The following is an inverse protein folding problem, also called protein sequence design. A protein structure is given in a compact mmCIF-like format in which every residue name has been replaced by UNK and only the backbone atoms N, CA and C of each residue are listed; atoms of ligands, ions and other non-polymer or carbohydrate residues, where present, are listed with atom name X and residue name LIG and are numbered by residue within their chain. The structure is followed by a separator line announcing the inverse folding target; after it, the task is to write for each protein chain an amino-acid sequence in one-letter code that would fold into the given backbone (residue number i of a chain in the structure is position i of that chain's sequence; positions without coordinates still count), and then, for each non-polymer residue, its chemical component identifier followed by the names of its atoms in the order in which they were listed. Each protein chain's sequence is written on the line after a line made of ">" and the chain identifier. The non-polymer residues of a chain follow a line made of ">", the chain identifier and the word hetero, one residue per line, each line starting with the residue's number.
data_IF_461274895639
#
_entry.id   IF_461274895639
#
_cell.length_a   1.000
_cell.length_b   1.000
_cell.length_c   1.000
_cell.angle_alpha   90.00
_cell.angle_beta   90.00
_cell.angle_gamma   90.00
#
_symmetry.space_group_name_H-M   'P 1'
#
loop_
_entity.id
_entity.type
_entity.pdbx_description
1 polymer ?
2 non-polymer ?
3 non-polymer ?
4 non-polymer ?
5 water ?
#
# COMPACT_ATOMS: atom_id res chain seq x y z
N UNK A 3 -16.77 -18.95 -9.34
CA UNK A 3 -15.63 -17.96 -9.35
C UNK A 3 -14.41 -18.47 -8.61
N UNK A 4 -14.49 -19.69 -8.08
CA UNK A 4 -13.35 -20.36 -7.45
C UNK A 4 -12.84 -19.60 -6.25
N UNK A 5 -13.77 -19.06 -5.47
CA UNK A 5 -13.38 -18.29 -4.30
C UNK A 5 -12.69 -19.19 -3.28
N UNK A 6 -11.57 -18.71 -2.76
CA UNK A 6 -10.83 -19.46 -1.74
C UNK A 6 -10.59 -18.56 -0.54
N UNK A 7 -11.65 -18.28 0.22
CA UNK A 7 -11.51 -17.42 1.38
C UNK A 7 -10.52 -17.96 2.41
N UNK A 8 -10.40 -19.29 2.51
CA UNK A 8 -9.50 -19.91 3.51
C UNK A 8 -8.02 -19.71 3.20
N UNK A 9 -7.69 -19.18 2.00
CA UNK A 9 -6.32 -18.87 1.62
C UNK A 9 -5.82 -17.50 2.16
N UNK A 10 -6.76 -16.72 2.71
CA UNK A 10 -6.50 -15.49 3.47
C UNK A 10 -6.41 -15.84 4.96
N UNK A 11 -5.21 -15.74 5.55
CA UNK A 11 -5.04 -16.28 6.91
C UNK A 11 -5.75 -15.49 8.03
N UNK A 12 -6.23 -16.21 9.03
CA UNK A 12 -6.80 -15.59 10.24
C UNK A 12 -5.76 -14.97 11.14
N UNK A 13 -4.55 -15.51 11.11
CA UNK A 13 -3.39 -14.85 11.74
C UNK A 13 -2.91 -13.74 10.79
N UNK A 14 -3.57 -12.57 10.85
CA UNK A 14 -3.28 -11.42 9.97
C UNK A 14 -3.27 -10.14 10.82
N UNK A 15 -2.66 -9.05 10.33
CA UNK A 15 -2.84 -7.74 11.00
C UNK A 15 -2.11 -7.55 12.33
N UNK A 16 -1.33 -8.54 12.73
CA UNK A 16 -0.59 -8.44 13.99
C UNK A 16 0.85 -8.12 13.70
N UNK A 17 1.38 -7.15 14.44
CA UNK A 17 2.77 -6.78 14.37
C UNK A 17 3.39 -6.87 15.77
N UNK A 18 4.70 -7.10 15.80
CA UNK A 18 5.49 -7.05 17.02
C UNK A 18 5.59 -5.60 17.53
N UNK A 19 5.45 -5.48 18.84
CA UNK A 19 5.35 -4.21 19.56
C UNK A 19 6.72 -3.61 19.85
N UNK A 20 7.77 -4.30 19.42
CA UNK A 20 9.14 -3.94 19.79
C UNK A 20 9.52 -2.52 19.37
N UNK A 21 9.11 -1.55 20.19
CA UNK A 21 9.30 -0.13 19.90
C UNK A 21 10.54 0.42 20.59
N UNK A 22 11.05 1.55 20.07
CA UNK A 22 12.33 2.08 20.52
C UNK A 22 12.52 3.60 20.39
N UNK A 23 13.77 4.02 20.64
CA UNK A 23 14.26 5.41 20.65
C UNK A 23 13.66 6.41 19.65
N UNK A 24 13.83 7.70 19.98
CA UNK A 24 13.35 8.87 19.23
C UNK A 24 12.92 8.64 17.77
N UNK A 25 11.68 9.04 17.46
CA UNK A 25 11.06 8.78 16.16
C UNK A 25 10.98 9.96 15.17
N UNK A 26 9.77 10.48 14.93
CA UNK A 26 9.49 11.46 13.88
C UNK A 26 8.19 11.05 13.20
N UNK A 27 8.25 10.76 11.90
CA UNK A 27 7.21 9.96 11.22
C UNK A 27 7.78 8.59 10.84
N UNK A 28 9.03 8.37 11.24
CA UNK A 28 9.75 7.11 11.05
C UNK A 28 9.10 5.97 11.82
N UNK A 29 9.09 4.80 11.20
CA UNK A 29 8.65 3.60 11.87
C UNK A 29 9.87 2.91 12.51
N UNK A 30 9.63 1.86 13.31
CA UNK A 30 10.65 0.85 13.58
C UNK A 30 10.48 -0.26 12.53
N UNK A 31 11.51 -1.08 12.26
CA UNK A 31 11.32 -2.13 11.25
C UNK A 31 10.18 -3.11 11.49
N UNK A 32 9.77 -3.34 12.73
CA UNK A 32 8.72 -4.29 13.02
C UNK A 32 7.32 -3.75 12.71
N UNK A 33 7.20 -2.43 12.56
CA UNK A 33 5.87 -1.82 12.30
C UNK A 33 5.44 -2.07 10.87
N UNK A 34 4.16 -2.42 10.69
CA UNK A 34 3.53 -2.62 9.36
C UNK A 34 4.33 -3.61 8.48
N UNK A 35 4.55 -4.83 8.97
CA UNK A 35 5.36 -5.82 8.26
C UNK A 35 4.73 -6.38 6.96
N UNK A 36 3.55 -5.89 6.60
CA UNK A 36 2.93 -6.24 5.31
C UNK A 36 3.29 -5.30 4.15
N UNK A 37 4.01 -4.22 4.44
CA UNK A 37 4.45 -3.31 3.35
C UNK A 37 5.37 -4.01 2.32
N UNK A 38 5.12 -3.72 1.06
CA UNK A 38 5.93 -4.19 -0.05
C UNK A 38 6.39 -3.04 -0.90
N UNK A 39 7.58 -3.19 -1.45
CA UNK A 39 8.09 -2.23 -2.46
C UNK A 39 8.03 -2.93 -3.81
N UNK A 40 7.45 -2.24 -4.79
CA UNK A 40 7.40 -2.74 -6.16
C UNK A 40 8.55 -2.12 -7.01
N UNK A 41 9.39 -3.02 -7.56
CA UNK A 41 10.57 -2.64 -8.33
C UNK A 41 10.38 -2.82 -9.82
N UNK A 42 10.87 -1.84 -10.59
CA UNK A 42 10.79 -1.81 -12.07
C UNK A 42 12.17 -1.87 -12.65
N UNK A 43 12.27 -2.19 -13.93
CA UNK A 43 13.56 -2.32 -14.60
C UNK A 43 13.41 -1.87 -16.05
N UNK A 44 14.10 -0.80 -16.44
CA UNK A 44 13.96 -0.35 -17.84
C UNK A 44 14.85 -1.13 -18.80
N UNK A 45 14.84 -0.73 -20.08
CA UNK A 45 15.49 -1.50 -21.14
C UNK A 45 17.03 -1.49 -21.09
N UNK A 46 17.60 -0.56 -20.33
CA UNK A 46 19.05 -0.54 -20.13
C UNK A 46 19.40 -1.06 -18.75
N UNK A 47 18.41 -1.68 -18.11
CA UNK A 47 18.54 -2.45 -16.87
C UNK A 47 18.61 -1.62 -15.60
N UNK A 48 18.22 -0.34 -15.69
CA UNK A 48 18.16 0.51 -14.50
C UNK A 48 16.91 0.14 -13.67
N UNK A 49 17.08 -0.02 -12.37
CA UNK A 49 15.99 -0.46 -11.52
C UNK A 49 15.65 0.60 -10.52
N UNK A 50 14.38 0.68 -10.17
CA UNK A 50 13.98 1.51 -9.02
C UNK A 50 12.63 1.11 -8.49
N UNK A 51 12.45 1.33 -7.20
CA UNK A 51 11.18 1.11 -6.54
C UNK A 51 10.27 2.34 -6.74
N UNK A 52 9.10 2.12 -7.34
CA UNK A 52 8.25 3.24 -7.72
C UNK A 52 6.79 3.03 -7.39
N UNK A 53 6.49 2.01 -6.57
CA UNK A 53 5.12 1.75 -6.15
C UNK A 53 5.18 0.95 -4.86
N UNK A 54 4.05 0.86 -4.15
CA UNK A 54 3.98 0.03 -2.94
C UNK A 54 2.90 -1.00 -3.12
N UNK A 55 2.72 -1.79 -2.08
CA UNK A 55 1.67 -2.81 -2.08
C UNK A 55 1.63 -3.42 -0.70
N UNK A 56 0.67 -4.34 -0.50
CA UNK A 56 0.46 -4.97 0.82
C UNK A 56 0.46 -6.48 0.72
N UNK A 57 1.24 -7.15 1.55
CA UNK A 57 1.22 -8.62 1.59
C UNK A 57 -0.09 -9.11 2.24
N UNK A 58 -0.83 -9.95 1.53
CA UNK A 58 -2.14 -10.43 2.01
C UNK A 58 -2.15 -11.90 2.47
N UNK A 59 -1.12 -12.65 2.12
CA UNK A 59 -0.96 -14.06 2.47
C UNK A 59 0.44 -14.47 2.06
N UNK A 60 0.74 -15.75 2.10
CA UNK A 60 2.11 -16.15 1.80
C UNK A 60 2.47 -16.20 0.30
N UNK A 61 1.55 -15.77 -0.55
CA UNK A 61 1.79 -15.82 -2.01
C UNK A 61 1.43 -14.55 -2.78
N UNK A 62 0.69 -13.63 -2.15
CA UNK A 62 0.18 -12.46 -2.89
C UNK A 62 0.42 -11.10 -2.25
N UNK A 63 0.66 -10.11 -3.08
CA UNK A 63 0.50 -8.71 -2.62
C UNK A 63 -0.66 -8.10 -3.40
N UNK A 64 -1.34 -7.13 -2.79
CA UNK A 64 -2.36 -6.34 -3.45
C UNK A 64 -1.83 -4.91 -3.59
N UNK A 65 -2.03 -4.34 -4.77
CA UNK A 65 -1.54 -3.02 -5.16
C UNK A 65 -2.59 -2.34 -6.06
N UNK A 66 -2.25 -1.16 -6.57
CA UNK A 66 -3.13 -0.43 -7.50
C UNK A 66 -2.92 -1.02 -8.90
N UNK A 67 -3.96 -1.02 -9.70
CA UNK A 67 -3.75 -1.43 -11.10
C UNK A 67 -2.78 -0.48 -11.83
N UNK A 68 -2.71 0.77 -11.37
CA UNK A 68 -1.86 1.73 -12.09
C UNK A 68 -0.40 1.50 -11.84
N UNK A 69 -0.10 0.66 -10.86
CA UNK A 69 1.28 0.20 -10.56
C UNK A 69 1.75 -0.93 -11.48
N UNK A 70 0.83 -1.55 -12.21
CA UNK A 70 1.19 -2.70 -13.06
C UNK A 70 0.85 -2.48 -14.54
N UNK A 71 0.33 -1.30 -14.85
CA UNK A 71 0.01 -0.96 -16.24
C UNK A 71 0.20 0.54 -16.51
N UNK A 72 0.49 0.88 -17.77
CA UNK A 72 0.41 2.26 -18.23
C UNK A 72 1.60 3.11 -17.84
N UNK A 73 1.34 4.29 -17.29
CA UNK A 73 2.37 5.32 -17.13
C UNK A 73 3.67 4.85 -16.44
N UNK A 74 3.54 4.14 -15.31
CA UNK A 74 4.72 3.71 -14.54
C UNK A 74 5.65 2.87 -15.43
N UNK A 75 5.04 2.04 -16.28
CA UNK A 75 5.78 1.11 -17.13
C UNK A 75 6.61 1.81 -18.21
N UNK A 76 6.13 2.95 -18.71
CA UNK A 76 6.93 3.68 -19.69
C UNK A 76 7.88 4.68 -19.04
N UNK A 77 7.50 5.21 -17.89
CA UNK A 77 8.29 6.27 -17.23
C UNK A 77 9.43 5.71 -16.41
N UNK A 78 9.22 4.53 -15.83
CA UNK A 78 10.16 3.94 -14.90
C UNK A 78 10.77 2.67 -15.50
N UNK A 79 9.93 1.68 -15.79
CA UNK A 79 10.39 0.46 -16.45
C UNK A 79 9.43 -0.68 -16.31
N UNK A 80 9.78 -1.85 -16.85
CA UNK A 80 8.94 -3.03 -16.71
C UNK A 80 8.80 -3.47 -15.26
N UNK A 81 7.67 -4.09 -14.94
CA UNK A 81 7.46 -4.69 -13.62
C UNK A 81 8.50 -5.78 -13.41
N UNK A 82 9.21 -5.74 -12.29
CA UNK A 82 10.41 -6.57 -12.14
C UNK A 82 10.45 -7.41 -10.87
N UNK A 83 10.22 -6.80 -9.71
CA UNK A 83 10.31 -7.55 -8.46
C UNK A 83 9.49 -6.90 -7.35
N UNK A 84 9.32 -7.60 -6.23
CA UNK A 84 8.62 -7.11 -5.08
C UNK A 84 9.55 -7.34 -3.91
N UNK A 85 9.79 -6.29 -3.13
CA UNK A 85 10.66 -6.40 -1.96
C UNK A 85 9.87 -6.44 -0.68
N UNK A 86 10.16 -7.46 0.16
CA UNK A 86 9.50 -7.61 1.46
C UNK A 86 10.55 -7.48 2.56
N UNK A 87 10.14 -6.99 3.71
CA UNK A 87 10.99 -6.92 4.90
C UNK A 87 11.94 -5.73 4.92
N UNK A 88 11.75 -4.77 4.01
CA UNK A 88 12.59 -3.58 3.96
C UNK A 88 12.14 -2.58 5.03
N UNK A 89 13.08 -1.77 5.51
CA UNK A 89 12.75 -0.68 6.40
C UNK A 89 13.43 0.60 5.89
N UNK A 90 14.76 0.63 5.92
CA UNK A 90 15.55 1.73 5.38
C UNK A 90 16.26 1.32 4.10
N UNK A 91 15.83 1.83 2.96
CA UNK A 91 16.44 1.45 1.66
C UNK A 91 17.87 2.01 1.50
N UNK A 92 18.27 2.94 2.37
CA UNK A 92 19.61 3.53 2.27
C UNK A 92 20.67 2.60 2.88
N UNK A 93 20.23 1.70 3.76
CA UNK A 93 21.18 0.92 4.54
C UNK A 93 21.00 -0.58 4.42
N UNK A 94 22.05 -1.31 4.73
CA UNK A 94 21.94 -2.75 4.96
C UNK A 94 23.22 -3.19 5.66
N UNK A 95 23.10 -3.74 6.87
CA UNK A 95 21.87 -4.10 7.59
C UNK A 95 21.10 -2.86 8.10
N UNK A 96 19.87 -3.07 8.55
CA UNK A 96 19.09 -1.97 9.13
C UNK A 96 19.20 -2.03 10.62
N UNK A 97 19.80 -0.99 11.21
CA UNK A 97 20.02 -0.89 12.65
C UNK A 97 19.43 0.40 13.23
N UNK A 98 18.90 0.31 14.44
CA UNK A 98 18.08 1.39 15.02
C UNK A 98 18.32 1.52 16.54
N UNK A 99 18.10 2.72 17.09
CA UNK A 99 18.01 2.95 18.54
C UNK A 99 19.29 3.28 19.29
N UNK A 100 19.14 4.10 20.35
CA UNK A 100 20.26 4.44 21.26
C UNK A 100 20.99 3.21 21.78
N UNK A 101 20.23 2.22 22.28
CA UNK A 101 20.80 0.89 22.60
C UNK A 101 20.59 -0.02 21.38
N UNK A 102 21.63 -0.05 20.53
CA UNK A 102 21.52 -0.41 19.11
C UNK A 102 21.29 -1.89 18.81
N UNK A 103 20.36 -2.13 17.88
CA UNK A 103 20.06 -3.45 17.39
C UNK A 103 19.84 -3.42 15.87
N UNK A 104 20.04 -4.55 15.22
CA UNK A 104 19.95 -4.65 13.77
C UNK A 104 18.90 -5.69 13.39
N UNK A 105 18.19 -5.44 12.29
CA UNK A 105 17.30 -6.43 11.71
C UNK A 105 18.14 -7.63 11.23
N UNK A 106 17.83 -8.84 11.74
CA UNK A 106 18.62 -10.04 11.44
C UNK A 106 18.48 -10.49 10.00
N UNK A 107 17.37 -10.11 9.39
CA UNK A 107 16.97 -10.56 8.08
C UNK A 107 17.14 -9.53 6.97
N UNK A 108 17.89 -9.91 5.94
CA UNK A 108 18.06 -9.09 4.76
C UNK A 108 16.70 -9.02 4.03
N UNK A 109 16.35 -7.86 3.45
CA UNK A 109 15.08 -7.84 2.69
C UNK A 109 15.06 -8.88 1.58
N UNK A 110 13.89 -9.40 1.24
CA UNK A 110 13.82 -10.41 0.18
C UNK A 110 13.19 -9.83 -1.07
N UNK A 111 13.83 -10.09 -2.20
CA UNK A 111 13.33 -9.62 -3.48
C UNK A 111 12.75 -10.84 -4.16
N UNK A 112 11.44 -10.80 -4.45
CA UNK A 112 10.78 -11.92 -5.08
C UNK A 112 10.41 -11.63 -6.51
N UNK A 113 10.44 -12.67 -7.35
CA UNK A 113 9.94 -12.54 -8.71
C UNK A 113 8.42 -12.52 -8.78
N UNK A 114 7.91 -12.16 -9.95
CA UNK A 114 6.49 -12.08 -10.18
C UNK A 114 6.10 -13.23 -11.09
N UNK A 115 5.21 -14.07 -10.62
CA UNK A 115 4.68 -15.17 -11.40
C UNK A 115 3.52 -14.75 -12.29
N UNK A 116 2.64 -13.92 -11.74
CA UNK A 116 1.59 -13.35 -12.57
C UNK A 116 1.04 -12.09 -11.95
N UNK A 117 0.38 -11.31 -12.77
CA UNK A 117 -0.27 -10.09 -12.33
C UNK A 117 -1.69 -10.17 -12.85
N UNK A 118 -2.63 -9.82 -12.00
CA UNK A 118 -4.06 -9.84 -12.34
C UNK A 118 -4.62 -8.45 -12.04
N UNK A 119 -4.82 -7.65 -13.08
CA UNK A 119 -5.49 -6.37 -12.93
C UNK A 119 -6.98 -6.65 -12.83
N UNK A 120 -7.71 -5.80 -12.11
CA UNK A 120 -9.15 -5.95 -12.07
C UNK A 120 -9.71 -5.80 -13.50
N UNK A 121 -10.63 -6.71 -13.93
CA UNK A 121 -11.15 -6.72 -15.31
C UNK A 121 -11.80 -5.41 -15.76
N UNK A 122 -12.33 -4.65 -14.80
CA UNK A 122 -13.08 -3.43 -15.09
C UNK A 122 -12.26 -2.14 -15.02
N UNK A 123 -10.97 -2.26 -14.68
CA UNK A 123 -10.04 -1.12 -14.72
C UNK A 123 -9.69 -0.72 -16.15
N UNK A 124 -9.64 0.59 -16.40
CA UNK A 124 -9.24 1.12 -17.71
C UNK A 124 -7.98 1.97 -17.61
N UNK A 125 -6.87 1.45 -18.17
CA UNK A 125 -5.57 2.13 -18.14
C UNK A 125 -5.67 3.53 -18.74
N UNK A 126 -5.20 4.52 -18.00
CA UNK A 126 -5.20 5.91 -18.43
C UNK A 126 -6.49 6.66 -18.16
N UNK A 127 -7.47 5.99 -17.56
CA UNK A 127 -8.80 6.58 -17.37
C UNK A 127 -8.72 7.73 -16.37
N UNK A 128 -9.62 8.69 -16.54
CA UNK A 128 -9.67 9.86 -15.67
C UNK A 128 -9.99 9.51 -14.23
N UNK A 129 -10.87 8.56 -14.06
CA UNK A 129 -11.41 8.19 -12.77
C UNK A 129 -10.60 7.09 -12.05
N UNK A 130 -9.88 6.28 -12.82
CA UNK A 130 -9.22 5.06 -12.31
C UNK A 130 -10.16 4.18 -11.47
N UNK A 131 -11.42 4.09 -11.84
CA UNK A 131 -12.29 3.17 -11.15
C UNK A 131 -11.72 1.75 -11.22
N UNK A 132 -11.83 1.03 -10.11
CA UNK A 132 -11.40 -0.35 -9.97
C UNK A 132 -9.90 -0.46 -10.06
N UNK A 133 -9.24 0.49 -9.41
CA UNK A 133 -7.78 0.61 -9.43
C UNK A 133 -7.21 -0.38 -8.41
N UNK A 134 -7.11 -1.63 -8.82
CA UNK A 134 -6.62 -2.71 -7.92
C UNK A 134 -6.00 -3.84 -8.78
N UNK A 135 -4.95 -4.50 -8.28
CA UNK A 135 -4.38 -5.64 -8.98
C UNK A 135 -3.73 -6.55 -7.96
N UNK A 136 -3.65 -7.82 -8.29
CA UNK A 136 -2.95 -8.83 -7.47
C UNK A 136 -1.66 -9.17 -8.19
N UNK A 137 -0.59 -9.34 -7.41
CA UNK A 137 0.67 -9.90 -7.89
C UNK A 137 0.92 -11.20 -7.14
N UNK A 138 0.95 -12.29 -7.90
CA UNK A 138 1.39 -13.58 -7.34
C UNK A 138 2.93 -13.62 -7.38
N UNK A 139 3.48 -13.83 -6.18
CA UNK A 139 4.91 -13.91 -6.00
C UNK A 139 5.42 -15.28 -6.48
N UNK A 140 6.70 -15.30 -6.84
CA UNK A 140 7.44 -16.44 -7.40
C UNK A 140 7.61 -17.61 -6.45
N UNK A 141 7.57 -17.31 -5.15
CA UNK A 141 7.92 -18.22 -4.07
C UNK A 141 6.89 -18.07 -2.94
N UNK A 142 6.68 -19.13 -2.17
CA UNK A 142 5.92 -19.02 -0.93
C UNK A 142 6.77 -18.24 0.07
N UNK A 143 6.20 -17.20 0.66
CA UNK A 143 6.90 -16.36 1.63
C UNK A 143 6.75 -16.95 3.04
N UNK A 144 7.85 -17.11 3.78
CA UNK A 144 7.76 -17.55 5.18
C UNK A 144 7.65 -16.28 6.04
N UNK A 145 6.69 -16.24 6.96
CA UNK A 145 6.50 -15.04 7.75
C UNK A 145 7.53 -14.91 8.90
N UNK A 146 7.83 -13.67 9.26
CA UNK A 146 8.84 -13.41 10.29
C UNK A 146 8.36 -12.24 11.13
N UNK A 147 9.23 -11.66 11.97
CA UNK A 147 8.85 -10.45 12.66
C UNK A 147 8.77 -9.26 11.72
N UNK A 148 9.32 -9.40 10.52
CA UNK A 148 9.41 -8.26 9.60
C UNK A 148 8.59 -8.39 8.32
N UNK A 149 8.01 -9.57 8.12
CA UNK A 149 7.19 -9.92 6.95
C UNK A 149 5.96 -10.70 7.44
N UNK A 150 4.79 -10.12 7.30
CA UNK A 150 3.57 -10.75 7.79
C UNK A 150 2.41 -10.17 6.99
N UNK A 151 1.30 -10.91 6.85
CA UNK A 151 0.15 -10.44 6.11
C UNK A 151 -0.80 -9.50 6.90
N UNK A 152 -1.45 -8.61 6.17
CA UNK A 152 -2.44 -7.68 6.74
C UNK A 152 -3.82 -8.32 6.56
N UNK A 153 -4.77 -7.96 7.43
CA UNK A 153 -6.16 -8.45 7.31
C UNK A 153 -6.89 -7.63 6.24
N UNK A 154 -7.93 -8.22 5.65
CA UNK A 154 -8.73 -7.44 4.71
C UNK A 154 -10.10 -7.28 5.27
N UNK A 155 -10.72 -6.11 5.06
CA UNK A 155 -12.11 -5.93 5.50
C UNK A 155 -13.07 -6.85 4.74
N UNK A 156 -14.28 -7.02 5.29
CA UNK A 156 -15.38 -7.71 4.63
C UNK A 156 -16.12 -6.69 3.77
N UNK A 157 -16.77 -7.13 2.68
CA UNK A 157 -17.40 -6.14 1.77
C UNK A 157 -18.50 -5.28 2.38
N UNK A 158 -19.10 -5.70 3.49
CA UNK A 158 -20.18 -4.92 4.13
C UNK A 158 -19.74 -3.93 5.21
N UNK A 159 -18.44 -3.89 5.50
CA UNK A 159 -17.88 -3.04 6.55
C UNK A 159 -17.52 -1.67 5.99
N UNK A 160 -17.93 -0.60 6.68
CA UNK A 160 -17.64 0.74 6.18
C UNK A 160 -16.81 1.56 7.15
N UNK A 161 -15.85 2.32 6.61
CA UNK A 161 -15.12 3.33 7.40
C UNK A 161 -16.04 4.53 7.48
N UNK A 162 -16.02 5.24 8.60
CA UNK A 162 -16.84 6.44 8.67
C UNK A 162 -16.02 7.70 8.50
N UNK A 163 -16.65 8.74 7.94
CA UNK A 163 -16.04 10.08 7.93
C UNK A 163 -15.60 10.43 9.35
N UNK A 164 -14.38 10.96 9.46
CA UNK A 164 -13.81 11.36 10.74
C UNK A 164 -12.95 10.27 11.35
N UNK A 165 -13.12 9.05 10.87
CA UNK A 165 -12.32 7.91 11.32
C UNK A 165 -10.87 8.14 10.90
N UNK A 166 -9.95 7.87 11.82
CA UNK A 166 -8.52 8.09 11.55
C UNK A 166 -7.83 6.81 11.08
N UNK A 167 -7.07 6.89 9.99
CA UNK A 167 -6.39 5.71 9.43
C UNK A 167 -4.93 6.06 9.29
N UNK A 168 -4.09 5.10 8.95
CA UNK A 168 -2.65 5.34 8.82
C UNK A 168 -2.21 4.96 7.42
N UNK A 169 -1.61 5.90 6.70
CA UNK A 169 -1.03 5.62 5.40
C UNK A 169 0.46 5.35 5.61
N UNK A 170 0.98 4.34 4.92
CA UNK A 170 2.35 3.88 5.18
C UNK A 170 3.07 3.66 3.87
N UNK A 171 4.30 4.17 3.79
CA UNK A 171 5.10 3.92 2.60
C UNK A 171 6.37 4.74 2.58
N UNK A 172 6.96 4.81 1.38
CA UNK A 172 8.26 5.48 1.13
C UNK A 172 8.17 6.66 0.15
N UNK A 173 7.02 7.29 0.12
CA UNK A 173 6.80 8.48 -0.70
C UNK A 173 6.81 8.20 -2.18
N UNK A 174 6.43 6.98 -2.58
CA UNK A 174 6.50 6.60 -3.99
C UNK A 174 5.21 6.87 -4.72
N UNK A 175 4.93 8.14 -4.88
CA UNK A 175 3.86 8.62 -5.75
C UNK A 175 4.41 9.58 -6.78
N UNK A 176 3.53 10.07 -7.65
CA UNK A 176 3.91 11.05 -8.66
C UNK A 176 4.58 12.32 -8.09
N UNK A 177 4.15 12.78 -6.93
CA UNK A 177 4.61 14.05 -6.35
C UNK A 177 5.33 13.86 -4.99
N UNK A 178 5.53 12.60 -4.61
CA UNK A 178 6.16 12.23 -3.32
C UNK A 178 7.66 12.48 -3.26
N UNK A 179 8.21 12.51 -2.03
CA UNK A 179 9.67 12.69 -1.75
C UNK A 179 10.64 11.50 -1.94
N UNK A 180 10.13 10.30 -2.05
CA UNK A 180 10.95 9.10 -2.16
C UNK A 180 11.87 8.91 -0.97
N UNK A 181 11.27 8.85 0.22
CA UNK A 181 12.01 8.67 1.47
C UNK A 181 12.68 7.29 1.56
N UNK A 182 13.81 7.22 2.27
CA UNK A 182 14.46 5.91 2.44
C UNK A 182 13.94 5.14 3.64
N UNK A 183 13.43 5.83 4.65
CA UNK A 183 12.86 5.09 5.77
C UNK A 183 11.34 5.03 5.65
N UNK A 184 10.78 3.85 5.92
CA UNK A 184 9.35 3.65 5.88
C UNK A 184 8.69 4.67 6.81
N UNK A 185 7.66 5.34 6.30
CA UNK A 185 6.98 6.38 7.04
C UNK A 185 5.54 5.99 7.36
N UNK A 186 5.01 6.52 8.47
CA UNK A 186 3.60 6.32 8.85
C UNK A 186 3.01 7.71 9.13
N UNK A 187 1.82 7.97 8.61
CA UNK A 187 1.18 9.29 8.75
C UNK A 187 -0.31 9.09 9.01
N UNK A 188 -0.83 9.73 10.06
CA UNK A 188 -2.22 9.58 10.41
C UNK A 188 -3.08 10.50 9.57
N UNK A 189 -4.19 9.96 9.06
CA UNK A 189 -5.10 10.76 8.18
C UNK A 189 -6.57 10.53 8.51
N UNK A 190 -7.39 11.59 8.46
CA UNK A 190 -8.83 11.43 8.65
C UNK A 190 -9.53 11.05 7.35
N UNK A 191 -10.55 10.21 7.43
CA UNK A 191 -11.45 9.98 6.31
C UNK A 191 -12.34 11.21 6.24
N UNK A 192 -12.55 11.73 5.03
CA UNK A 192 -13.32 12.95 4.82
C UNK A 192 -14.42 12.71 3.83
N UNK A 193 -15.39 13.62 3.82
CA UNK A 193 -16.45 13.58 2.84
C UNK A 193 -15.93 13.56 1.42
N UNK A 194 -16.49 12.68 0.62
CA UNK A 194 -16.14 12.50 -0.79
C UNK A 194 -16.01 13.78 -1.61
N UNK A 195 -16.81 14.79 -1.27
CA UNK A 195 -16.80 16.07 -1.98
C UNK A 195 -15.45 16.77 -1.91
N UNK A 196 -14.68 16.49 -0.85
CA UNK A 196 -13.36 17.10 -0.70
C UNK A 196 -12.31 16.55 -1.68
N UNK A 197 -12.64 15.46 -2.36
CA UNK A 197 -11.74 14.88 -3.37
C UNK A 197 -12.10 15.32 -4.79
N UNK A 198 -12.90 16.37 -4.90
CA UNK A 198 -13.29 16.88 -6.22
C UNK A 198 -12.05 17.12 -7.10
N UNK A 199 -11.06 17.84 -6.59
CA UNK A 199 -9.83 18.12 -7.33
C UNK A 199 -8.85 16.96 -7.45
N UNK A 200 -9.01 15.93 -6.62
CA UNK A 200 -7.97 14.87 -6.56
C UNK A 200 -7.67 14.22 -7.92
N UNK A 201 -8.71 14.08 -8.75
CA UNK A 201 -8.55 13.40 -10.04
C UNK A 201 -7.69 14.19 -11.03
N UNK A 202 -7.55 15.50 -10.80
CA UNK A 202 -6.78 16.35 -11.70
C UNK A 202 -7.54 16.48 -13.03
N UNK A 203 -8.85 16.27 -12.93
CA UNK A 203 -9.82 16.39 -14.04
C UNK A 203 -11.20 16.72 -13.46
N UNK A 204 -11.91 17.65 -14.09
CA UNK A 204 -13.21 18.08 -13.56
C UNK A 204 -14.31 17.05 -13.79
N UNK A 205 -15.32 17.07 -12.92
CA UNK A 205 -16.55 16.29 -13.12
C UNK A 205 -16.52 14.82 -12.75
N UNK A 206 -15.39 14.30 -12.31
CA UNK A 206 -15.32 12.89 -11.91
C UNK A 206 -15.99 12.73 -10.55
N UNK A 207 -16.94 11.79 -10.46
CA UNK A 207 -17.60 11.46 -9.21
C UNK A 207 -16.85 10.36 -8.43
N UNK A 208 -16.70 10.58 -7.13
CA UNK A 208 -16.13 9.59 -6.24
C UNK A 208 -17.12 8.45 -5.99
N UNK A 209 -16.81 7.27 -6.52
CA UNK A 209 -17.67 6.09 -6.42
C UNK A 209 -17.62 5.47 -5.04
N UNK A 210 -18.55 4.55 -4.80
CA UNK A 210 -18.69 3.86 -3.52
C UNK A 210 -17.46 3.03 -3.13
N UNK A 211 -16.70 2.67 -4.15
CA UNK A 211 -15.56 1.80 -4.00
C UNK A 211 -14.29 2.62 -3.82
N UNK A 212 -14.45 3.94 -3.69
CA UNK A 212 -13.33 4.84 -3.46
C UNK A 212 -13.47 5.54 -2.11
N UNK A 213 -12.34 5.79 -1.45
CA UNK A 213 -12.34 6.43 -0.16
C UNK A 213 -11.51 7.72 -0.23
N UNK A 214 -12.02 8.82 0.33
CA UNK A 214 -11.35 10.12 0.33
C UNK A 214 -10.76 10.38 1.74
N UNK A 215 -9.44 10.56 1.85
CA UNK A 215 -8.80 10.68 3.15
C UNK A 215 -7.56 11.57 3.06
N UNK A 216 -7.41 12.44 4.04
CA UNK A 216 -6.32 13.42 4.06
C UNK A 216 -6.97 14.79 4.19
N UNK A 217 -6.50 15.76 3.44
CA UNK A 217 -7.21 17.05 3.38
C UNK A 217 -6.68 18.14 4.26
N UNK A 218 -7.48 19.20 4.41
CA UNK A 218 -7.11 20.47 5.04
C UNK A 218 -6.50 20.33 6.44
N UNK A 219 -6.98 19.33 7.18
CA UNK A 219 -6.55 19.10 8.56
C UNK A 219 -5.52 17.95 8.63
N UNK A 220 -4.87 17.68 7.50
CA UNK A 220 -3.87 16.63 7.45
C UNK A 220 -2.72 16.98 6.53
N UNK A 221 -2.36 18.27 6.53
CA UNK A 221 -1.31 18.81 5.67
C UNK A 221 0.10 18.33 6.02
N UNK A 222 0.23 17.69 7.18
CA UNK A 222 1.53 17.15 7.59
C UNK A 222 1.63 15.65 7.29
N UNK A 223 0.62 15.12 6.60
CA UNK A 223 0.47 13.67 6.47
C UNK A 223 0.59 13.13 5.04
N UNK A 224 1.17 13.92 4.14
CA UNK A 224 1.40 13.39 2.79
C UNK A 224 2.55 12.45 2.78
N UNK A 225 2.30 11.30 2.20
CA UNK A 225 3.29 10.26 2.03
C UNK A 225 2.53 9.07 1.49
N UNK A 226 3.04 7.89 1.82
CA UNK A 226 2.52 6.71 1.20
C UNK A 226 3.01 6.58 -0.23
N UNK A 227 2.70 5.42 -0.78
CA UNK A 227 3.14 5.04 -2.12
C UNK A 227 1.93 4.81 -2.95
N UNK A 228 2.02 5.04 -4.26
CA UNK A 228 0.99 4.53 -5.16
C UNK A 228 0.81 3.03 -4.88
N UNK A 229 -0.42 2.58 -4.71
CA UNK A 229 -0.66 1.14 -4.48
C UNK A 229 -0.43 0.74 -3.06
N UNK A 230 0.06 1.70 -2.25
CA UNK A 230 0.47 1.41 -0.86
C UNK A 230 -0.72 1.40 0.09
N UNK A 231 -0.54 0.86 1.32
CA UNK A 231 -1.63 0.68 2.28
C UNK A 231 -2.18 1.92 3.01
N UNK A 232 -3.48 1.89 3.25
CA UNK A 232 -4.14 2.75 4.22
C UNK A 232 -4.80 1.81 5.23
N UNK A 233 -4.43 1.93 6.52
CA UNK A 233 -4.76 0.97 7.56
C UNK A 233 -5.67 1.50 8.65
N UNK A 234 -6.62 0.66 9.08
CA UNK A 234 -7.34 0.86 10.32
C UNK A 234 -6.79 -0.10 11.37
N UNK A 235 -6.57 0.43 12.57
CA UNK A 235 -6.21 -0.42 13.68
C UNK A 235 -7.51 -0.78 14.37
N UNK A 236 -7.94 -2.02 14.24
CA UNK A 236 -9.19 -2.45 14.87
C UNK A 236 -8.87 -3.05 16.24
N UNK A 237 -9.89 -3.66 16.85
CA UNK A 237 -9.76 -4.17 18.22
C UNK A 237 -8.52 -5.06 18.33
N UNK A 238 -7.88 -5.00 19.49
CA UNK A 238 -6.71 -5.83 19.79
C UNK A 238 -5.51 -5.59 18.90
N UNK A 239 -5.37 -4.33 18.49
CA UNK A 239 -4.27 -3.86 17.66
C UNK A 239 -4.08 -4.68 16.40
N UNK A 240 -5.20 -5.17 15.84
CA UNK A 240 -5.16 -5.93 14.62
C UNK A 240 -5.48 -5.00 13.45
N UNK A 241 -4.55 -4.95 12.49
CA UNK A 241 -4.61 -3.98 11.41
C UNK A 241 -5.30 -4.55 10.18
N UNK A 242 -6.11 -3.70 9.58
CA UNK A 242 -6.91 -4.04 8.39
C UNK A 242 -6.65 -3.06 7.23
N UNK A 243 -6.56 -3.60 6.01
CA UNK A 243 -6.30 -2.83 4.81
C UNK A 243 -7.58 -2.21 4.24
N UNK A 244 -7.88 -1.02 4.73
CA UNK A 244 -9.13 -0.34 4.39
C UNK A 244 -9.02 0.24 3.00
N UNK A 245 -7.81 0.64 2.63
CA UNK A 245 -7.56 1.20 1.33
C UNK A 245 -6.16 1.03 0.79
N UNK A 246 -6.02 1.23 -0.52
CA UNK A 246 -4.70 1.42 -1.11
C UNK A 246 -4.71 2.67 -2.02
N UNK A 247 -3.56 3.30 -2.15
CA UNK A 247 -3.42 4.59 -2.83
C UNK A 247 -3.70 4.51 -4.32
N UNK A 248 -4.72 5.25 -4.77
CA UNK A 248 -5.07 5.26 -6.17
C UNK A 248 -4.66 6.64 -6.77
N UNK A 249 -5.09 7.71 -6.13
CA UNK A 249 -4.57 9.06 -6.40
C UNK A 249 -3.99 9.57 -5.11
N UNK A 250 -2.70 9.86 -5.10
CA UNK A 250 -2.02 10.36 -3.91
C UNK A 250 -2.52 11.72 -3.39
N UNK A 251 -2.53 11.87 -2.07
CA UNK A 251 -2.85 13.17 -1.45
C UNK A 251 -1.73 14.17 -1.76
N UNK A 252 -2.11 15.45 -1.77
CA UNK A 252 -1.15 16.55 -1.96
C UNK A 252 -1.39 17.58 -0.85
N UNK A 253 -0.32 18.03 -0.20
CA UNK A 253 -0.44 18.73 1.09
C UNK A 253 -0.07 20.24 1.06
N UNK A 254 0.03 20.79 -0.13
CA UNK A 254 0.31 22.21 -0.30
C UNK A 254 -0.93 23.07 -0.21
N UNK A 255 -0.73 24.35 -0.45
CA UNK A 255 -1.76 25.37 -0.36
C UNK A 255 -3.07 25.00 -1.07
N UNK A 256 -2.94 24.50 -2.30
CA UNK A 256 -4.09 24.27 -3.20
C UNK A 256 -4.25 22.77 -3.49
N UNK A 257 -3.79 21.96 -2.54
CA UNK A 257 -3.80 20.49 -2.70
C UNK A 257 -5.15 19.90 -2.36
N UNK A 258 -5.16 18.60 -2.10
CA UNK A 258 -6.36 17.82 -2.01
C UNK A 258 -6.09 16.52 -1.24
N UNK A 259 -7.15 15.90 -0.71
CA UNK A 259 -6.93 14.63 -0.06
C UNK A 259 -6.66 13.52 -1.09
N UNK A 260 -6.33 12.33 -0.62
CA UNK A 260 -6.08 11.22 -1.53
C UNK A 260 -7.31 10.39 -1.79
N UNK A 261 -7.37 9.78 -2.97
CA UNK A 261 -8.42 8.82 -3.26
C UNK A 261 -7.79 7.43 -3.12
N UNK A 262 -8.45 6.59 -2.33
CA UNK A 262 -7.99 5.20 -2.09
C UNK A 262 -9.02 4.22 -2.63
N UNK A 263 -8.54 3.10 -3.17
CA UNK A 263 -9.41 1.99 -3.51
C UNK A 263 -9.89 1.37 -2.21
N UNK A 264 -11.21 1.25 -2.04
CA UNK A 264 -11.80 0.55 -0.88
C UNK A 264 -11.61 -0.96 -1.01
N UNK A 265 -10.65 -1.52 -0.27
CA UNK A 265 -10.21 -2.88 -0.55
C UNK A 265 -11.27 -3.91 -0.17
N UNK A 266 -12.02 -3.66 0.90
CA UNK A 266 -13.12 -4.54 1.31
C UNK A 266 -14.10 -4.78 0.18
N UNK A 267 -14.31 -3.77 -0.64
CA UNK A 267 -15.27 -3.88 -1.74
C UNK A 267 -14.83 -4.84 -2.83
N UNK A 268 -13.58 -5.31 -2.76
CA UNK A 268 -13.03 -6.23 -3.75
C UNK A 268 -12.62 -7.57 -3.13
N UNK A 269 -13.10 -7.81 -1.92
CA UNK A 269 -12.80 -9.05 -1.17
C UNK A 269 -13.19 -10.30 -1.95
N UNK A 270 -14.40 -10.29 -2.49
CA UNK A 270 -14.87 -11.42 -3.30
C UNK A 270 -13.98 -11.69 -4.51
N UNK A 271 -13.58 -10.61 -5.20
CA UNK A 271 -12.75 -10.70 -6.39
C UNK A 271 -11.35 -11.25 -6.03
N UNK A 272 -10.83 -10.74 -4.93
CA UNK A 272 -9.55 -11.21 -4.40
C UNK A 272 -9.62 -12.72 -4.15
N UNK A 273 -10.64 -13.14 -3.41
CA UNK A 273 -10.77 -14.57 -3.06
C UNK A 273 -10.90 -15.45 -4.30
N UNK A 274 -11.50 -14.92 -5.36
CA UNK A 274 -11.64 -15.64 -6.63
C UNK A 274 -10.43 -15.65 -7.54
N UNK A 275 -9.40 -14.90 -7.18
CA UNK A 275 -8.18 -14.83 -7.96
C UNK A 275 -6.91 -15.21 -7.23
N UNK A 276 -7.05 -15.84 -6.07
CA UNK A 276 -5.87 -16.42 -5.39
C UNK A 276 -5.90 -17.96 -5.42
N UNK A 277 -4.72 -18.57 -5.55
CA UNK A 277 -4.58 -20.03 -5.58
C UNK A 277 -3.50 -20.39 -4.58
N UNK A 278 -3.50 -21.64 -4.08
CA UNK A 278 -2.51 -21.98 -3.07
C UNK A 278 -1.07 -21.88 -3.59
#
# INVERSE_FOLDING_TARGET
>A
SIRNRRPELLPNDCGYQVEADKILNGDDTVPEEFPWTAMIGYKNSSNFEQFACGGSLINNRYIVTAAHCVAGRVLRVVGALNKVRLGEWNTATDPDCYGAVRVCVPDKPIDLGIEETIQHPDYVDGSKDRYHDIALIRLNRQVEFTNYIRPVCLPQPNEEVQVGQRLTVVGWGRTETGQYSTIKQKLAVPVVHAEQCAKTFGAAGVRVRSSQLCAGGEKAKDSCGGDSGGPLLAERANQQFFLEGLVSFGATCGTEGWPGIYTKVGKYRDWIEGNIRP
#
